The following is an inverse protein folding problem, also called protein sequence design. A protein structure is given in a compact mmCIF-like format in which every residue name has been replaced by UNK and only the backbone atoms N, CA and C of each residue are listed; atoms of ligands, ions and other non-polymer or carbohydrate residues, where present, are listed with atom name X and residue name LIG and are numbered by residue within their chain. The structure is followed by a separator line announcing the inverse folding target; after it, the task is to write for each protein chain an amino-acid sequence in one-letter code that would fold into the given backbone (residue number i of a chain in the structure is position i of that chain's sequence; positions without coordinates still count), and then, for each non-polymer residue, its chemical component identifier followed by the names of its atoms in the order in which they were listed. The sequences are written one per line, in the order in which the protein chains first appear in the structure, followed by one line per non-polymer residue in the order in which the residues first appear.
data_IF_592632291510
#
_entry.id   IF_592632291510
#
_cell.length_a   1.000
_cell.length_b   1.000
_cell.length_c   1.000
_cell.angle_alpha   90.00
_cell.angle_beta   90.00
_cell.angle_gamma   90.00
#
_symmetry.space_group_name_H-M   'P 1'
#
loop_
_entity.id
_entity.type
_entity.pdbx_description
1 polymer ?
#
# COMPACT_ATOMS: atom_id res chain seq x y z
N UNK A 1 13.83 18.34 -10.70
CA UNK A 1 14.84 17.24 -11.14
C UNK A 1 14.43 16.94 -12.87
N UNK A 2 12.87 17.78 -13.29
CA UNK A 2 12.33 16.97 -14.43
C UNK A 2 12.01 18.18 -15.72
N UNK A 3 12.70 19.26 -15.24
CA UNK A 3 12.52 20.57 -15.96
C UNK A 3 12.83 20.92 -17.18
N UNK A 4 12.22 20.92 -18.67
CA UNK A 4 13.54 21.26 -19.80
C UNK A 4 13.56 20.24 -21.15
N UNK A 5 12.88 19.19 -21.05
CA UNK A 5 13.33 17.89 -21.88
C UNK A 5 12.52 18.18 -22.60
N UNK A 6 12.34 18.67 -24.16
CA UNK A 6 11.24 19.46 -24.92
C UNK A 6 10.69 17.66 -25.34
N UNK A 7 9.39 17.92 -25.50
CA UNK A 7 8.71 16.73 -25.78
C UNK A 7 8.10 15.22 -24.37
N UNK A 8 9.05 15.75 -23.72
CA UNK A 8 8.59 14.82 -22.20
C UNK A 8 8.24 15.74 -21.04
N UNK A 9 6.62 15.24 -20.47
CA UNK A 9 6.16 15.94 -19.81
C UNK A 9 5.83 15.03 -18.58
N UNK A 10 6.33 15.66 -17.11
CA UNK A 10 6.23 14.68 -16.20
C UNK A 10 5.46 15.40 -15.17
N UNK A 11 4.40 15.14 -14.74
CA UNK A 11 3.43 15.86 -13.30
C UNK A 11 3.45 14.97 -12.32
N UNK A 12 4.01 15.24 -11.41
CA UNK A 12 3.44 14.80 -10.00
C UNK A 12 2.22 15.01 -9.49
N UNK A 13 1.51 14.06 -8.44
CA UNK A 13 0.50 14.26 -7.90
C UNK A 13 0.77 13.41 -6.46
N UNK A 14 -0.42 13.51 -5.78
CA UNK A 14 0.04 12.83 -3.88
C UNK A 14 1.22 11.69 -4.05
N UNK A 15 -0.02 10.73 -5.01
CA UNK A 15 0.68 8.88 -4.74
C UNK A 15 1.37 8.92 -6.03
N UNK A 16 2.17 9.75 -6.88
CA UNK A 16 3.21 9.40 -8.26
C UNK A 16 3.00 10.20 -8.83
N UNK A 17 3.56 9.96 -10.37
CA UNK A 17 3.61 10.74 -11.33
C UNK A 17 2.77 10.32 -12.89
N UNK A 18 1.83 11.12 -13.67
CA UNK A 18 1.88 11.41 -14.73
C UNK A 18 2.92 11.71 -16.08
N UNK A 19 3.28 10.49 -16.37
CA UNK A 19 4.50 11.01 -17.86
C UNK A 19 3.80 10.68 -19.55
N UNK A 20 4.32 11.34 -19.63
CA UNK A 20 4.13 11.20 -21.48
C UNK A 20 5.00 11.81 -22.45
N UNK A 21 5.33 10.82 -23.38
CA UNK A 21 6.73 11.50 -24.10
C UNK A 21 5.80 11.72 -25.49
N UNK A 22 6.82 12.76 -26.47
CA UNK A 22 6.41 12.96 -27.67
C UNK A 22 7.49 13.37 -28.09
N UNK A 23 8.23 13.29 -27.75
CA UNK A 23 10.28 14.11 -28.06
C UNK A 23 10.70 13.51 -29.12
N UNK A 24 9.75 12.32 -29.65
CA UNK A 24 10.56 11.57 -30.83
C UNK A 24 11.26 10.35 -30.65
N UNK A 25 11.42 10.06 -29.34
CA UNK A 25 12.37 9.29 -28.75
C UNK A 25 12.26 8.77 -27.52
N UNK A 26 12.92 7.03 -27.83
CA UNK A 26 12.63 7.06 -25.76
C UNK A 26 13.39 7.32 -25.25
N UNK A 27 12.73 7.65 -23.18
CA UNK A 27 13.48 8.32 -22.71
C UNK A 27 13.78 7.84 -21.14
N UNK A 28 15.18 7.01 -20.89
CA UNK A 28 15.32 6.88 -19.21
C UNK A 28 15.14 7.97 -18.43
N UNK A 29 13.96 7.34 -17.41
CA UNK A 29 13.49 8.45 -16.58
C UNK A 29 14.25 8.01 -15.20
N UNK A 30 14.61 8.61 -14.20
CA UNK A 30 15.03 8.23 -13.10
C UNK A 30 13.87 8.79 -11.88
N UNK A 31 13.22 8.33 -11.21
CA UNK A 31 12.38 9.05 -10.30
C UNK A 31 12.74 8.64 -8.70
N UNK A 32 12.27 9.88 -7.71
CA UNK A 32 12.77 10.23 -6.29
C UNK A 32 12.39 8.83 -5.36
N UNK A 33 11.34 8.45 -5.63
CA UNK A 33 11.10 6.83 -5.02
C UNK A 33 10.85 5.95 -5.87
N UNK A 34 10.72 4.66 -5.34
CA UNK A 34 10.56 3.22 -6.38
C UNK A 34 9.27 3.74 -6.65
N UNK A 35 8.60 3.36 -7.95
CA UNK A 35 7.45 3.30 -8.41
C UNK A 35 7.06 2.28 -9.31
N UNK A 36 5.55 2.14 -9.49
CA UNK A 36 5.26 0.95 -10.43
C UNK A 36 4.55 1.91 -11.19
N UNK A 37 4.60 1.43 -12.80
CA UNK A 37 3.73 1.55 -13.61
C UNK A 37 2.09 0.98 -13.34
N UNK A 38 1.49 1.34 -14.08
CA UNK A 38 0.03 0.81 -13.81
C UNK A 38 0.12 0.18 -15.47
N UNK A 39 0.42 0.38 -16.50
CA UNK A 39 0.04 -0.10 -17.58
C UNK A 39 1.20 -1.59 -17.57
N UNK A 40 2.08 -1.12 -17.07
CA UNK A 40 3.05 -2.03 -17.89
C UNK A 40 3.15 -3.30 -17.08
N UNK A 41 2.58 -3.43 -15.80
CA UNK A 41 2.12 -3.95 -15.02
C UNK A 41 3.36 -4.76 -13.67
N UNK A 42 3.62 -3.65 -13.26
CA UNK A 42 4.96 -3.93 -12.24
C UNK A 42 6.60 -3.62 -12.75
N UNK A 43 7.13 -3.01 -11.87
CA UNK A 43 8.82 -3.09 -11.30
C UNK A 43 8.54 -1.48 -10.15
N UNK A 44 9.52 -2.10 -9.32
CA UNK A 44 9.85 -1.38 -8.18
C UNK A 44 11.07 -0.56 -8.20
N UNK A 45 11.37 0.30 -9.21
CA UNK A 45 12.37 0.84 -9.86
C UNK A 45 12.53 2.41 -9.86
N UNK A 46 13.46 3.32 -9.40
CA UNK A 46 13.65 4.34 -10.04
C UNK A 46 13.55 4.70 -11.41
N UNK A 47 14.22 3.21 -12.17
CA UNK A 47 14.54 3.81 -13.53
C UNK A 47 13.51 3.41 -14.25
N UNK A 48 13.08 4.22 -14.91
CA UNK A 48 12.09 3.59 -16.30
C UNK A 48 12.10 4.28 -17.31
N UNK A 49 11.77 3.39 -18.71
CA UNK A 49 11.86 3.94 -20.38
C UNK A 49 10.99 3.96 -20.84
N UNK A 50 10.76 5.40 -21.22
CA UNK A 50 9.37 5.54 -21.42
C UNK A 50 9.55 5.61 -23.15
N UNK A 51 8.89 4.46 -24.30
CA UNK A 51 8.75 4.61 -25.16
C UNK A 51 7.91 6.49 -26.13
N UNK A 52 8.59 6.77 -27.10
CA UNK A 52 7.92 7.61 -28.28
C UNK A 52 6.28 7.35 -28.58
N UNK A 53 5.74 8.50 -28.37
CA UNK A 53 4.32 8.75 -28.59
C UNK A 53 3.39 7.91 -27.19
N UNK A 54 4.43 7.22 -26.23
CA UNK A 54 3.72 6.32 -24.75
C UNK A 54 3.27 7.61 -23.63
N UNK A 55 2.53 6.86 -23.26
CA UNK A 55 2.15 7.69 -22.02
C UNK A 55 1.91 6.43 -20.51
N UNK A 56 2.40 7.29 -19.29
CA UNK A 56 2.31 6.20 -18.33
C UNK A 56 2.50 7.07 -17.28
N UNK A 57 1.19 5.94 -16.17
CA UNK A 57 0.89 6.59 -14.55
C UNK A 57 2.12 5.64 -13.77
N UNK A 58 2.35 6.38 -13.30
CA UNK A 58 3.71 6.03 -12.46
C UNK A 58 3.06 6.12 -10.53
N UNK A 59 2.77 4.91 -10.00
CA UNK A 59 2.50 5.28 -8.10
C UNK A 59 3.43 4.86 -7.76
N UNK A 60 3.88 5.90 -6.92
CA UNK A 60 5.08 5.66 -5.83
C UNK A 60 4.56 4.61 -5.05
N UNK A 61 5.41 3.81 -4.99
CA UNK A 61 5.20 2.74 -3.78
C UNK A 61 5.19 3.09 -1.97
N UNK A 62 4.25 3.35 -1.32
CA UNK A 62 4.63 3.68 -0.15
C UNK A 62 5.87 2.71 0.15
N UNK A 63 6.85 3.74 0.65
CA UNK A 63 7.73 3.06 1.65
C UNK A 63 7.06 2.25 2.81
N UNK A 64 6.86 0.59 2.63
CA UNK A 64 6.58 -0.03 3.80
C UNK A 64 7.95 -0.32 3.97
N UNK A 65 8.09 0.44 5.22
CA UNK A 65 9.33 0.53 5.91
C UNK A 65 9.66 -0.75 5.81
N UNK A 66 11.35 -0.89 5.18
CA UNK A 66 11.73 -1.92 4.88
C UNK A 66 12.33 -2.78 6.82
N UNK A 67 11.53 -2.38 7.17
CA UNK A 67 12.11 -3.10 8.90
C UNK A 67 12.03 -4.58 8.34
N UNK A 68 13.78 -5.43 8.86
CA UNK A 68 13.63 -6.64 8.92
C UNK A 68 12.69 -7.00 9.97
N UNK A 69 12.20 -6.44 10.75
CA UNK A 69 10.89 -6.38 11.67
C UNK A 69 9.64 -6.20 10.82
N UNK A 70 8.79 -7.85 10.57
CA UNK A 70 7.75 -8.19 10.41
C UNK A 70 7.00 -6.89 11.59
N UNK A 71 6.23 -5.93 10.74
CA UNK A 71 5.49 -4.80 11.61
C UNK A 71 4.73 -6.09 12.76
N UNK A 72 4.75 -5.84 14.16
CA UNK A 72 4.24 -6.32 14.91
C UNK A 72 2.56 -6.72 14.75
N UNK A 73 1.98 -7.68 14.19
CA UNK A 73 0.72 -7.73 13.70
C UNK A 73 -0.16 -6.37 14.22
N UNK A 74 -0.65 -5.83 13.60
CA UNK A 74 -1.85 -5.00 14.07
C UNK A 74 -2.79 -6.16 15.34
N UNK A 75 -2.89 -5.35 16.08
CA UNK A 75 -2.90 -6.65 17.29
C UNK A 75 -4.32 -7.08 17.64
N UNK A 76 -4.80 -6.93 16.41
CA UNK A 76 -6.18 -7.54 15.68
C UNK A 76 -6.11 -8.08 14.35
N UNK A 77 -4.99 -8.09 14.16
CA UNK A 77 -5.09 -9.30 13.01
C UNK A 77 -5.22 -10.77 13.22
N UNK A 78 -6.30 -11.24 13.27
CA UNK A 78 -6.31 -12.54 14.24
C UNK A 78 -6.41 -13.81 13.27
N UNK A 79 -6.34 -14.06 12.38
CA UNK A 79 -6.12 -14.68 11.09
C UNK A 79 -4.52 -15.02 10.61
N UNK A 80 -4.04 -13.50 10.89
CA UNK A 80 -2.55 -13.12 10.16
C UNK A 80 -2.24 -13.09 8.85
N UNK A 81 -3.15 -13.25 8.01
CA UNK A 81 -3.67 -12.83 6.81
C UNK A 81 -2.64 -11.48 5.98
N UNK A 82 -2.95 -10.29 6.87
CA UNK A 82 -2.01 -9.10 7.11
C UNK A 82 -3.04 -8.04 6.35
N UNK A 83 -3.88 -8.19 6.64
CA UNK A 83 -5.23 -7.30 6.12
C UNK A 83 -5.96 -7.53 7.45
N UNK A 84 -6.92 -6.01 8.28
CA UNK A 84 -7.45 -6.09 9.05
C UNK A 84 -8.66 -6.03 8.64
N UNK A 85 -9.94 -7.06 8.50
CA UNK A 85 -11.16 -6.84 7.81
C UNK A 85 -12.46 -7.77 8.84
N UNK A 86 -13.65 -8.20 7.94
CA UNK A 86 -14.49 -8.67 8.61
C UNK A 86 -14.18 -10.26 9.16
N UNK A 87 -13.08 -10.99 8.42
CA UNK A 87 -12.99 -12.24 9.06
C UNK A 87 -12.35 -12.59 10.17
N UNK A 88 -11.32 -11.16 10.34
CA UNK A 88 -11.13 -10.98 12.11
C UNK A 88 -12.25 -10.80 12.99
N UNK A 89 -13.38 -9.87 12.80
CA UNK A 89 -14.60 -9.94 13.55
C UNK A 89 -15.28 -11.32 13.58
N UNK A 90 -15.27 -12.41 12.75
CA UNK A 90 -15.90 -13.41 13.09
C UNK A 90 -15.14 -14.18 13.68
N UNK A 91 -13.36 -14.13 14.21
CA UNK A 91 -12.66 -14.72 15.00
C UNK A 91 -13.41 -14.43 16.45
N UNK A 92 -13.38 -13.18 16.56
CA UNK A 92 -14.27 -12.87 17.99
C UNK A 92 -15.43 -13.18 18.25
N UNK A 93 -16.51 -12.92 17.28
CA UNK A 93 -17.74 -13.28 17.19
C UNK A 93 -18.07 -14.91 18.06
N UNK A 94 -16.97 -15.39 17.41
CA UNK A 94 -16.79 -17.30 17.34
C UNK A 94 -16.61 -17.26 18.68
N UNK A 95 -15.27 -16.44 19.24
CA UNK A 95 -14.92 -16.42 20.92
C UNK A 95 -15.59 -15.55 21.78
N UNK A 96 -17.17 -15.22 21.35
CA UNK A 96 -18.04 -14.44 22.41
C UNK A 96 -18.21 -15.48 23.66
N UNK A 97 -18.17 -14.64 25.10
CA UNK A 97 -18.29 -15.54 26.24
C UNK A 97 -17.46 -16.23 26.63
N UNK A 98 -16.41 -16.53 25.38
CA UNK A 98 -14.94 -17.42 26.20
C UNK A 98 -14.03 -16.43 26.61
N UNK A 99 -13.35 -16.60 27.64
CA UNK A 99 -11.87 -15.95 27.55
C UNK A 99 -10.66 -16.35 26.89
N UNK A 100 -9.90 -15.76 26.13
CA UNK A 100 -8.96 -16.83 25.88
C UNK A 100 -8.04 -15.12 24.58
N UNK A 101 -7.59 -15.81 23.76
CA UNK A 101 -6.81 -14.70 22.59
C UNK A 101 -8.01 -13.75 21.45
N UNK A 102 -9.07 -13.67 22.09
CA UNK A 102 -9.96 -12.47 21.36
C UNK A 102 -10.04 -11.69 22.42
N UNK A 103 -9.53 -12.06 23.82
CA UNK A 103 -10.05 -10.72 24.60
C UNK A 103 -9.09 -9.48 24.10
N UNK A 104 -9.01 -8.91 23.21
CA UNK A 104 -8.31 -7.51 22.29
C UNK A 104 -8.33 -6.40 23.11
N UNK A 105 -9.26 -6.16 24.08
CA UNK A 105 -8.59 -4.81 25.03
C UNK A 105 -8.09 -5.32 26.62
N UNK A 106 -8.06 -6.79 26.80
CA UNK A 106 -6.99 -7.23 27.53
C UNK A 106 -8.42 -7.12 29.32
N UNK A 107 -9.65 -7.10 29.09
CA UNK A 107 -10.44 -6.59 30.40
C UNK A 107 -10.96 -7.88 30.92
N UNK A 108 -10.63 -9.55 30.61
CA UNK A 108 -10.67 -10.69 31.02
C UNK A 108 -12.26 -11.02 30.20
N UNK A 109 -13.27 -10.31 30.03
CA UNK A 109 -14.43 -10.81 28.86
C UNK A 109 -14.52 -10.29 27.54
N UNK A 110 -14.30 -11.69 26.61
CA UNK A 110 -14.50 -11.44 25.30
C UNK A 110 -15.90 -11.07 25.08
N UNK A 111 -16.17 -9.98 24.49
CA UNK A 111 -17.81 -9.16 24.59
C UNK A 111 -17.81 -8.15 23.32
N UNK A 112 -18.61 -7.53 23.35
CA UNK A 112 -18.59 -6.39 22.64
C UNK A 112 -17.69 -5.15 21.99
N UNK A 113 -17.03 -5.12 23.33
CA UNK A 113 -15.82 -3.78 23.37
C UNK A 113 -14.27 -4.74 22.66
N UNK A 114 -14.80 -6.10 22.56
CA UNK A 114 -14.04 -6.42 21.69
C UNK A 114 -14.07 -6.72 20.16
N UNK A 115 -14.99 -6.50 19.76
CA UNK A 115 -15.67 -6.14 18.25
C UNK A 115 -15.10 -4.82 17.89
N UNK A 116 -15.39 -4.24 18.92
CA UNK A 116 -15.54 -2.48 18.59
C UNK A 116 -13.90 -2.29 18.43
N UNK A 117 -13.15 -2.79 19.11
CA UNK A 117 -11.48 -3.06 19.10
C UNK A 117 -11.30 -3.23 17.76
N UNK A 118 -11.70 -4.58 17.38
CA UNK A 118 -10.94 -5.02 15.95
C UNK A 118 -11.74 -3.59 14.83
N UNK A 119 -12.95 -3.36 15.15
CA UNK A 119 -13.68 -2.50 13.92
C UNK A 119 -13.31 -1.13 14.02
N UNK A 120 -12.52 -0.40 14.70
CA UNK A 120 -11.72 0.68 15.14
C UNK A 120 -10.08 0.53 13.76
N UNK A 121 -9.93 -0.35 13.39
CA UNK A 121 -8.87 -0.78 13.30
C UNK A 121 -9.00 -0.98 11.63
N UNK A 122 -9.96 -0.84 11.20
CA UNK A 122 -10.36 -1.77 9.51
C UNK A 122 -9.73 -0.96 8.68
N UNK A 123 -9.13 -1.34 7.41
CA UNK A 123 -8.32 -1.66 6.29
C UNK A 123 -9.36 -1.11 5.61
#
# INVERSE_FOLDING_TARGET
MYQNRRGLFIREFTNGWAVYNRSGRAHNIKFIEKVSGVESGRQEKYWHEIPDLDGEIYLKIPEVPQSSQKPEPPSVDLNADGVVNILDLIIVANAFGTPGEADINGDGDVNILDLISVAQRLD
#
